data_IF_346084096824
#
_entry.id   IF_346084096824
#
_cell.length_a   1.000
_cell.length_b   1.000
_cell.length_c   1.000
_cell.angle_alpha   90.00
_cell.angle_beta   90.00
_cell.angle_gamma   90.00
#
_symmetry.space_group_name_H-M   'P 1'
#
loop_
_entity.id
_entity.type
_entity.pdbx_description
1 polymer ?
#
# COMPACT_ATOMS: atom_id res chain seq x y z
N UNK A 1 17.23 -14.66 19.61
CA UNK A 1 17.61 -13.95 17.88
C UNK A 1 17.51 -12.41 17.48
N UNK A 2 18.92 -11.98 17.60
CA UNK A 2 19.15 -10.82 17.58
C UNK A 2 18.63 -9.96 16.20
N UNK A 3 17.98 -9.01 16.15
CA UNK A 3 16.94 -8.17 15.65
C UNK A 3 18.51 -8.16 14.06
N UNK A 4 20.04 -7.79 14.49
CA UNK A 4 21.17 -7.75 14.10
C UNK A 4 21.26 -8.74 12.70
N UNK A 5 20.69 -9.66 12.43
CA UNK A 5 20.92 -11.09 11.57
C UNK A 5 19.77 -10.96 10.60
N UNK A 6 18.44 -10.00 10.22
CA UNK A 6 17.74 -9.79 9.55
C UNK A 6 18.39 -9.07 8.15
N UNK A 7 17.95 -9.70 7.17
CA UNK A 7 17.93 -9.11 5.91
C UNK A 7 17.79 -7.62 6.03
N UNK A 8 18.09 -6.72 4.97
CA UNK A 8 17.35 -5.50 4.90
C UNK A 8 15.83 -5.25 4.59
N UNK A 9 15.76 -6.05 3.38
CA UNK A 9 14.27 -6.64 3.19
C UNK A 9 13.40 -6.77 4.30
N UNK A 10 13.42 -7.46 4.98
CA UNK A 10 12.28 -8.06 6.11
C UNK A 10 12.44 -6.78 7.53
N UNK A 11 13.72 -6.11 7.82
CA UNK A 11 13.80 -5.31 8.16
C UNK A 11 12.72 -3.93 7.84
N UNK A 12 13.08 -3.61 6.13
CA UNK A 12 12.14 -2.66 5.70
C UNK A 12 10.97 -2.88 6.06
N UNK A 13 10.54 -4.15 5.42
CA UNK A 13 9.11 -4.67 5.33
C UNK A 13 8.40 -4.60 6.86
N UNK A 14 9.42 -4.71 7.87
CA UNK A 14 8.43 -4.76 9.58
C UNK A 14 8.03 -3.62 9.79
N UNK A 15 8.90 -2.60 9.80
CA UNK A 15 8.99 -1.15 10.55
C UNK A 15 7.78 -0.74 9.27
N UNK A 16 7.78 -0.84 7.90
CA UNK A 16 6.54 -0.23 6.70
C UNK A 16 5.25 -1.06 7.63
N UNK A 17 5.06 -2.30 7.82
CA UNK A 17 3.87 -2.67 8.28
C UNK A 17 3.32 -2.45 9.61
N UNK A 18 4.08 -2.08 10.31
CA UNK A 18 3.85 -0.97 11.20
C UNK A 18 3.53 0.92 11.27
N UNK A 19 4.09 1.01 9.85
CA UNK A 19 3.20 2.19 9.89
C UNK A 19 1.98 2.47 9.16
N UNK A 20 2.07 1.40 7.99
CA UNK A 20 0.94 1.42 7.97
C UNK A 20 -0.30 0.90 8.57
N UNK A 21 0.23 0.25 9.83
CA UNK A 21 -0.94 0.16 11.08
C UNK A 21 -1.65 1.45 11.29
N UNK A 22 -0.36 2.19 11.51
CA UNK A 22 -0.23 3.30 12.33
C UNK A 22 -1.08 4.60 11.73
N UNK A 23 -0.77 4.69 10.12
CA UNK A 23 -1.37 5.27 9.25
C UNK A 23 -3.20 5.24 9.25
N UNK A 24 -3.13 3.41 9.35
CA UNK A 24 -4.98 3.18 9.72
C UNK A 24 -5.12 3.44 10.80
N UNK A 25 -4.82 3.56 11.90
CA UNK A 25 -5.51 4.12 12.98
C UNK A 25 -5.55 5.80 13.11
N UNK A 26 -4.50 6.12 12.54
CA UNK A 26 -4.95 7.78 11.98
C UNK A 26 -6.03 8.19 11.00
N UNK A 27 -5.89 7.61 10.00
CA UNK A 27 -7.29 7.63 9.38
C UNK A 27 -8.16 7.62 9.42
N UNK A 28 -8.05 6.18 10.65
CA UNK A 28 -9.66 5.62 11.65
C UNK A 28 -10.23 6.90 12.38
N UNK A 29 -9.22 8.12 12.84
CA UNK A 29 -9.89 9.04 13.66
C UNK A 29 -10.56 10.02 12.96
N UNK A 30 -9.70 10.50 12.07
CA UNK A 30 -9.97 11.26 10.72
C UNK A 30 -11.33 11.27 10.14
N UNK A 31 -11.68 9.79 9.70
CA UNK A 31 -13.29 9.01 9.70
C UNK A 31 -13.98 9.34 10.50
N UNK A 32 -13.86 9.18 11.70
CA UNK A 32 -14.61 8.64 12.90
C UNK A 32 -14.89 10.50 12.91
N UNK A 33 -14.01 11.33 12.92
CA UNK A 33 -14.48 13.05 13.18
C UNK A 33 -15.33 13.59 11.80
N UNK A 34 -15.02 13.14 10.46
CA UNK A 34 -16.08 12.69 9.63
C UNK A 34 -17.18 12.69 9.45
N UNK A 35 -17.57 11.41 10.26
CA UNK A 35 -18.91 10.86 10.68
C UNK A 35 -19.34 11.56 11.96
N UNK A 36 -18.77 11.98 12.77
CA UNK A 36 -19.23 12.61 13.90
C UNK A 36 -20.02 14.03 13.36
N UNK A 37 -19.37 14.51 12.49
CA UNK A 37 -19.91 15.84 11.52
C UNK A 37 -21.14 15.79 10.37
N UNK A 38 -21.19 14.77 10.47
CA UNK A 38 -21.68 14.63 8.79
C UNK A 38 -23.20 14.09 9.06
N UNK A 39 -24.53 14.60 8.42
CA UNK A 39 -25.90 14.33 9.37
C UNK A 39 -26.20 12.93 8.22
N UNK A 40 -25.48 12.48 7.78
CA UNK A 40 -25.51 10.90 7.32
C UNK A 40 -24.79 10.04 8.04
N UNK A 41 -24.17 10.49 8.87
CA UNK A 41 -23.00 9.59 9.51
C UNK A 41 -22.03 8.63 9.02
N UNK A 42 -21.58 9.17 7.58
CA UNK A 42 -20.44 9.22 6.74
C UNK A 42 -19.69 9.63 6.90
N UNK A 43 -18.22 9.08 6.22
CA UNK A 43 -16.97 9.58 6.37
C UNK A 43 -17.49 9.60 4.34
N UNK A 44 -15.94 10.46 3.96
CA UNK A 44 -15.84 10.44 1.94
C UNK A 44 -15.35 9.64 1.91
N UNK A 45 -15.65 9.03 0.54
CA UNK A 45 -15.50 7.88 0.82
C UNK A 45 -14.13 7.17 0.40
N UNK A 46 -13.10 8.14 0.14
CA UNK A 46 -12.19 8.34 0.19
C UNK A 46 -10.77 7.91 1.25
N UNK A 47 -11.77 8.61 2.14
CA UNK A 47 -11.02 8.58 3.80
C UNK A 47 -11.78 7.42 4.16
N UNK A 48 -13.02 6.46 3.82
CA UNK A 48 -12.67 4.93 4.64
C UNK A 48 -11.95 3.97 3.80
N UNK A 49 -11.82 4.32 2.22
CA UNK A 49 -10.57 3.60 1.70
C UNK A 49 -9.15 3.58 1.70
N UNK A 50 -8.90 4.97 2.63
CA UNK A 50 -7.81 5.13 2.93
C UNK A 50 -7.44 4.46 3.78
N UNK A 51 -8.17 4.47 5.21
CA UNK A 51 -8.61 3.83 6.43
C UNK A 51 -8.34 2.37 5.92
N UNK A 52 -9.26 1.70 5.60
CA UNK A 52 -8.98 -0.02 5.04
C UNK A 52 -7.92 -0.33 4.55
N UNK A 53 -7.33 0.81 3.74
CA UNK A 53 -6.12 -0.19 2.69
C UNK A 53 -5.11 0.16 3.33
N UNK A 54 -4.61 1.32 4.47
CA UNK A 54 -3.85 1.03 5.22
C UNK A 54 -3.88 -0.34 6.49
N UNK A 55 -4.96 -0.82 6.97
CA UNK A 55 -4.99 -1.49 7.75
C UNK A 55 -4.97 -2.94 7.44
N UNK A 56 -5.02 -3.38 5.51
CA UNK A 56 -5.15 -4.35 4.88
C UNK A 56 -3.41 -4.44 4.32
N UNK A 57 -3.00 -3.19 3.91
CA UNK A 57 -1.58 -3.20 3.62
C UNK A 57 0.04 -3.51 4.90
N UNK A 58 -0.59 -3.13 6.15
CA UNK A 58 0.03 -3.82 7.12
C UNK A 58 0.41 -5.07 7.09
N UNK A 59 -0.83 -5.81 7.41
CA UNK A 59 -0.24 -7.09 7.41
C UNK A 59 0.36 -7.68 6.19
N UNK A 60 -0.56 -7.17 5.00
CA UNK A 60 0.29 -7.39 3.90
C UNK A 60 1.61 -7.61 3.86
N UNK A 61 1.95 -6.34 4.43
CA UNK A 61 3.71 -6.17 4.29
C UNK A 61 4.19 -6.97 5.13
N UNK A 62 3.64 -7.33 6.32
CA UNK A 62 4.45 -8.42 7.28
C UNK A 62 4.61 -9.91 6.41
N UNK A 63 3.40 -10.03 5.39
CA UNK A 63 3.43 -11.22 4.79
C UNK A 63 4.95 -11.09 3.89
N UNK A 64 5.48 -10.04 3.37
CA UNK A 64 6.19 -9.90 2.66
C UNK A 64 7.59 -10.00 3.25
N UNK A 65 7.29 -9.22 4.02
CA UNK A 65 8.84 -9.64 5.39
C UNK A 65 9.06 -11.17 5.81
N UNK A 66 7.83 -12.08 6.06
CA UNK A 66 8.00 -13.25 6.32
C UNK A 66 8.83 -14.43 4.72
N UNK A 67 7.96 -13.83 4.30
CA UNK A 67 8.30 -14.10 2.68
C UNK A 67 9.70 -14.10 2.08
N UNK A 68 10.16 -12.70 2.13
CA UNK A 68 11.61 -12.67 2.25
C UNK A 68 12.15 -13.34 3.23
N UNK A 69 12.09 -13.77 4.40
CA UNK A 69 12.60 -14.13 5.59
C UNK A 69 13.42 -15.51 4.97
N UNK A 70 12.01 -16.43 4.64
CA UNK A 70 12.20 -17.69 4.03
C UNK A 70 12.74 -17.93 2.77
N UNK A 71 12.90 -16.63 1.77
CA UNK A 71 13.47 -17.24 0.25
C UNK A 71 14.72 -17.61 0.08
N UNK A 72 15.10 -18.18 -0.61
CA UNK A 72 16.22 -18.81 -0.82
C UNK A 72 17.21 -17.72 -1.69
N UNK A 73 16.36 -16.72 -2.50
CA UNK A 73 16.61 -15.87 -3.73
C UNK A 73 17.55 -14.87 -2.89
N UNK A 74 18.61 -14.52 -4.19
CA UNK A 74 19.65 -12.98 -4.01
C UNK A 74 18.45 -12.00 -2.91
N UNK A 75 19.19 -11.62 -1.54
CA UNK A 75 19.12 -10.48 -0.72
C UNK A 75 18.40 -9.38 -1.66
N UNK A 76 19.40 -8.65 -2.41
CA UNK A 76 19.04 -7.76 -3.44
C UNK A 76 17.58 -7.72 -4.27
N UNK A 77 17.54 -8.60 -4.60
CA UNK A 77 16.06 -9.57 -5.42
C UNK A 77 14.80 -9.12 -4.50
N UNK A 78 15.19 -10.04 -3.22
CA UNK A 78 14.20 -9.91 -1.95
C UNK A 78 13.67 -8.28 -1.94
N UNK A 79 15.02 -7.78 -1.54
CA UNK A 79 14.87 -6.14 -1.23
C UNK A 79 14.04 -5.29 -2.59
N UNK A 80 14.10 -5.64 -3.63
CA UNK A 80 13.64 -4.74 -4.80
C UNK A 80 12.26 -5.48 -4.89
N UNK A 81 11.88 -6.48 -4.94
CA UNK A 81 10.27 -7.36 -4.71
C UNK A 81 9.52 -6.61 -3.34
N UNK A 82 10.25 -6.61 -2.14
CA UNK A 82 9.56 -5.48 -0.84
C UNK A 82 9.46 -4.16 -1.42
N UNK A 83 10.76 -3.31 -1.67
CA UNK A 83 10.44 -1.93 -1.93
C UNK A 83 9.47 -1.75 -2.93
N UNK A 84 9.17 -1.87 -4.07
CA UNK A 84 8.58 -1.64 -5.28
C UNK A 84 6.62 -2.29 -4.92
N UNK A 85 6.93 -2.91 -3.83
CA UNK A 85 4.98 -2.93 -3.37
C UNK A 85 5.10 -2.27 -2.25
N UNK A 86 6.03 -1.64 -1.23
CA UNK A 86 6.04 -1.00 -0.32
C UNK A 86 6.08 0.48 -0.99
N UNK A 87 6.36 0.81 -1.99
CA UNK A 87 6.43 2.19 -2.81
C UNK A 87 4.96 2.07 -3.52
N UNK A 88 4.44 1.20 -4.24
CA UNK A 88 2.87 1.21 -4.72
C UNK A 88 1.75 1.10 -3.78
N UNK A 89 1.73 0.42 -1.99
CA UNK A 89 0.64 0.73 -1.33
C UNK A 89 1.39 1.85 -0.85
N UNK A 90 2.11 2.55 -0.52
CA UNK A 90 2.46 3.83 0.10
C UNK A 90 1.82 5.05 -0.99
N UNK A 91 1.98 4.64 -2.39
CA UNK A 91 1.78 5.97 -3.42
C UNK A 91 -0.40 5.50 -3.83
N UNK A 92 -0.51 4.45 -3.26
CA UNK A 92 -2.51 4.11 -3.30
C UNK A 92 -2.65 4.81 -2.06
N UNK A 93 -2.10 4.69 -0.42
CA UNK A 93 -2.57 4.95 0.33
C UNK A 93 -3.27 6.79 0.41
N UNK A 94 -1.65 7.09 0.14
CA UNK A 94 -1.27 8.54 -0.24
C UNK A 94 -2.34 9.26 -1.29
N UNK A 95 -2.06 8.50 -2.21
CA UNK A 95 -3.84 9.19 -3.26
C UNK A 95 -4.99 8.91 -2.79
N UNK A 96 -5.58 7.96 -1.95
CA UNK A 96 -6.58 8.27 -1.44
C UNK A 96 -6.45 9.12 0.01
N UNK A 97 -5.59 9.13 0.45
CA UNK A 97 -5.67 10.57 1.53
C UNK A 97 -6.18 11.56 0.80
N UNK A 98 -5.36 12.07 -0.11
CA UNK A 98 -5.18 13.40 -1.03
C UNK A 98 -6.93 13.17 -1.90
N UNK A 99 -7.14 12.53 -1.89
CA UNK A 99 -8.51 12.45 -2.54
C UNK A 99 -9.70 12.64 -1.52
N UNK A 100 -9.35 11.68 -0.09
CA UNK A 100 -10.53 11.78 1.17
C UNK A 100 -10.20 13.74 1.60
N UNK A 101 -9.34 14.55 1.17
CA UNK A 101 -9.35 15.76 1.51
C UNK A 101 -9.27 16.50 0.88
N UNK A 102 -9.26 16.38 -0.42
CA UNK A 102 -10.02 17.20 -1.95
C UNK A 102 -11.14 17.43 -1.84
N UNK A 103 -11.59 15.64 -1.79
CA UNK A 103 -13.09 15.48 -1.98
C UNK A 103 -13.35 15.93 -3.33
N UNK A 104 -12.29 15.63 -4.08
CA UNK A 104 -12.20 15.98 -5.49
C UNK A 104 -13.51 14.86 -6.57
N UNK A 105 -13.22 13.68 -5.79
CA UNK A 105 -13.74 12.77 -6.91
C UNK A 105 -14.47 11.66 -5.69
N UNK A 106 -15.09 10.45 -5.94
CA UNK A 106 -15.76 9.37 -5.51
C UNK A 106 -15.14 8.33 -6.25
N UNK A 107 -14.91 8.28 -7.72
CA UNK A 107 -14.18 7.67 -8.38
C UNK A 107 -13.05 7.45 -9.23
N UNK A 108 -12.11 7.37 -9.07
CA UNK A 108 -10.15 8.17 -9.60
C UNK A 108 -10.02 7.78 -10.66
N UNK A 109 -11.08 6.46 -11.47
CA UNK A 109 -11.07 5.77 -12.88
C UNK A 109 -12.13 6.75 -13.42
N UNK A 110 -12.97 7.67 -13.08
CA UNK A 110 -13.97 8.17 -14.02
C UNK A 110 -13.28 8.82 -14.48
N UNK A 111 -13.62 9.00 -16.27
CA UNK A 111 -13.42 10.00 -17.05
C UNK A 111 -14.15 11.18 -17.48
N UNK A 112 -13.49 12.46 -17.13
CA UNK A 112 -11.56 12.72 -17.06
C UNK A 112 -11.57 12.38 -15.55
N UNK A 113 -10.02 12.19 -15.41
CA UNK A 113 -9.21 11.87 -14.41
C UNK A 113 -8.78 12.71 -13.47
N UNK A 114 -9.39 13.30 -12.70
CA UNK A 114 -9.55 14.29 -11.45
C UNK A 114 -8.40 14.26 -10.37
N UNK A 115 -7.49 15.29 -10.20
CA UNK A 115 -7.05 15.66 -8.96
C UNK A 115 -6.81 16.69 -8.50
N UNK A 116 -7.98 17.07 -7.71
CA UNK A 116 -8.19 18.63 -7.26
C UNK A 116 -9.14 19.09 -8.40
N UNK A 117 -8.29 20.47 -8.63
CA UNK A 117 -8.88 21.14 -10.17
C UNK A 117 -8.07 20.81 -11.50
N UNK A 118 -7.45 19.64 -11.34
CA UNK A 118 -6.82 19.37 -12.14
C UNK A 118 -7.19 18.00 -13.40
N UNK A 119 -7.37 17.81 -14.59
CA UNK A 119 -7.73 16.66 -15.37
C UNK A 119 -5.82 15.61 -15.20
N UNK A 120 -5.80 14.98 -15.00
CA UNK A 120 -4.76 14.10 -15.42
C UNK A 120 -5.01 12.96 -16.78
N UNK A 121 -3.70 12.88 -17.59
CA UNK A 121 -3.99 12.69 -18.42
C UNK A 121 -4.28 11.09 -18.93
N UNK A 122 -5.11 10.24 -19.47
CA UNK A 122 -5.42 8.90 -19.59
C UNK A 122 -4.15 7.65 -19.55
N UNK A 123 -3.29 8.32 -20.19
CA UNK A 123 -1.96 7.47 -20.86
C UNK A 123 -0.84 7.23 -19.03
N UNK A 124 -1.50 8.11 -18.17
CA UNK A 124 -0.73 7.81 -16.75
C UNK A 124 -1.27 6.73 -15.94
N UNK A 125 -2.66 7.43 -15.95
CA UNK A 125 -3.40 5.87 -15.44
C UNK A 125 -2.86 4.60 -15.59
N UNK A 126 -3.29 4.52 -17.18
CA UNK A 126 -2.32 2.85 -17.79
C UNK A 126 -1.43 2.74 -17.17
N UNK A 127 -0.83 3.65 -17.35
CA UNK A 127 0.59 3.26 -17.39
C UNK A 127 0.99 2.93 -15.56
N UNK A 128 0.44 4.11 -14.57
CA UNK A 128 0.05 3.88 -13.47
C UNK A 128 -0.40 2.50 -13.06
N UNK A 129 -1.65 1.98 -13.53
CA UNK A 129 -2.13 0.94 -13.17
C UNK A 129 -1.05 -0.48 -13.66
N UNK A 130 -0.36 -0.77 -15.00
CA UNK A 130 0.16 -1.63 -15.10
C UNK A 130 1.35 -1.52 -14.65
N UNK A 131 1.70 -0.78 -13.75
CA UNK A 131 3.16 -0.44 -12.87
C UNK A 131 2.53 -1.00 -12.13
N UNK A 132 1.36 -0.64 -11.21
CA UNK A 132 1.20 -1.46 -10.17
C UNK A 132 0.74 -2.89 -10.49
N UNK A 133 0.53 -3.45 -11.05
CA UNK A 133 0.10 -4.75 -11.36
C UNK A 133 1.72 -5.40 -11.58
N UNK A 134 2.19 -5.09 -12.09
CA UNK A 134 3.77 -5.91 -12.04
C UNK A 134 4.19 -5.43 -11.14
N UNK A 135 4.61 -4.65 -10.51
CA UNK A 135 5.11 -4.37 -9.28
C UNK A 135 4.80 -5.80 -8.40
N UNK A 136 3.55 -5.49 -7.82
CA UNK A 136 2.86 -6.24 -6.69
C UNK A 136 2.61 -7.66 -7.09
N UNK A 137 1.63 -8.22 -8.43
CA UNK A 137 1.78 -9.54 -8.09
C UNK A 137 2.67 -9.98 -8.74
N UNK A 138 4.10 -9.09 -9.92
CA UNK A 138 4.98 -9.80 -9.69
C UNK A 138 6.04 -10.14 -9.24
N UNK A 139 6.19 -9.12 -7.80
CA UNK A 139 7.32 -9.06 -7.03
C UNK A 139 6.65 -9.99 -5.92
N UNK A 140 5.37 -9.79 -5.64
CA UNK A 140 4.61 -10.90 -4.39
C UNK A 140 4.93 -12.18 -4.94
N UNK A 141 5.23 -13.03 -5.83
CA UNK A 141 5.01 -14.01 -7.29
C UNK A 141 6.53 -14.35 -6.80
N UNK A 142 7.25 -13.58 -7.07
CA UNK A 142 9.04 -13.54 -7.04
C UNK A 142 9.22 -14.25 -5.50
N UNK A 143 8.98 -13.41 -4.80
CA UNK A 143 9.19 -13.87 -3.47
C UNK A 143 8.38 -14.74 -2.61
N UNK A 144 7.08 -15.30 -3.19
CA UNK A 144 6.30 -16.55 -2.77
C UNK A 144 7.03 -17.65 -3.71
N UNK A 145 7.78 -17.72 -4.66
CA UNK A 145 8.55 -18.80 -5.56
C UNK A 145 10.29 -18.92 -4.46
N UNK A 146 10.57 -17.88 -3.99
CA UNK A 146 11.79 -17.89 -2.90
C UNK A 146 11.70 -18.33 -2.00
N UNK A 147 10.42 -18.32 -1.05
CA UNK A 147 10.03 -18.67 0.06
C UNK A 147 9.74 -20.28 -0.07
N UNK A 148 9.13 -20.49 -1.09
CA UNK A 148 8.73 -21.90 -1.72
C UNK A 148 9.94 -23.02 -1.52
N UNK A 149 10.86 -22.31 -2.32
CA UNK A 149 12.29 -22.96 -2.37
C UNK A 149 12.57 -22.97 -1.55
N UNK A 150 12.69 -22.18 -0.25
CA UNK A 150 13.46 -22.14 0.71
C UNK A 150 12.95 -22.87 1.65
N UNK A 151 11.55 -23.32 2.19
CA UNK A 151 10.79 -23.91 2.95
C UNK A 151 11.09 -25.58 2.69
N UNK A 152 11.07 -25.82 1.25
CA UNK A 152 10.49 -27.51 0.53
C UNK A 152 11.76 -27.58 -0.30
#
# INVERSE_FOLDING_TARGET
MQLMELELAVKIAIIFSGIFLWVGMFTGVWKYWQIRQSPQSRAHYYVDIAHRSSLLYAPATLILAVLAYCSVLPSMVNLICVLVNIVFFSFSIASYMLHGFLQDTTNQFKQPHQLGKFHLPESLMTLAMLGLIIAELGGTGILLYGAFAGLF
#
